data_IF_939068242876
#
_entry.id   IF_939068242876
#
_cell.length_a   1.000
_cell.length_b   1.000
_cell.length_c   1.000
_cell.angle_alpha   90.00
_cell.angle_beta   90.00
_cell.angle_gamma   90.00
#
_symmetry.space_group_name_H-M   'P 1'
#
loop_
_entity.id
_entity.type
_entity.pdbx_description
1 polymer ?
#
# COMPACT_ATOMS: atom_id res chain seq x y z
N UNK A 1 50.65 -81.98 54.37
CA UNK A 1 51.27 -80.18 53.90
C UNK A 1 51.33 -80.41 52.79
N UNK A 2 51.61 -80.99 51.85
CA UNK A 2 51.13 -81.24 50.28
C UNK A 2 49.75 -80.43 49.75
N UNK A 3 48.45 -81.36 50.33
CA UNK A 3 47.44 -81.40 49.71
C UNK A 3 46.82 -79.95 50.84
N UNK A 4 47.31 -79.00 51.80
CA UNK A 4 46.99 -77.86 52.01
C UNK A 4 48.02 -77.01 52.02
N UNK A 5 49.23 -77.20 50.48
CA UNK A 5 49.40 -76.27 49.87
C UNK A 5 48.68 -76.05 49.00
N UNK A 6 48.33 -77.15 47.91
CA UNK A 6 47.36 -77.17 46.78
C UNK A 6 45.68 -76.45 47.54
N UNK A 7 45.64 -76.61 48.36
CA UNK A 7 44.18 -75.81 49.05
C UNK A 7 44.20 -74.47 49.34
N UNK A 8 45.08 -73.80 49.70
CA UNK A 8 45.86 -72.49 49.49
C UNK A 8 45.81 -72.06 48.79
N UNK A 9 46.23 -72.33 47.43
CA UNK A 9 46.55 -72.10 46.38
C UNK A 9 45.09 -72.17 45.07
N UNK A 10 44.28 -73.03 45.24
CA UNK A 10 43.13 -72.95 44.87
C UNK A 10 41.68 -72.04 45.67
N UNK A 11 42.02 -71.87 46.68
CA UNK A 11 41.38 -70.51 47.22
C UNK A 11 41.83 -69.69 46.74
N UNK A 12 43.12 -69.13 46.65
CA UNK A 12 44.08 -68.13 46.57
C UNK A 12 42.82 -67.87 44.83
N UNK A 13 43.48 -68.82 44.19
CA UNK A 13 42.32 -68.94 42.41
C UNK A 13 40.80 -68.64 42.73
N UNK A 14 40.02 -69.27 43.60
CA UNK A 14 38.50 -68.69 43.57
C UNK A 14 38.89 -67.49 44.34
N UNK A 15 39.24 -66.96 44.98
CA UNK A 15 39.53 -65.48 45.31
C UNK A 15 39.55 -64.48 44.15
N UNK A 16 40.77 -64.76 43.40
CA UNK A 16 40.91 -63.94 42.69
C UNK A 16 40.18 -64.30 41.23
N UNK A 17 39.19 -65.41 41.00
CA UNK A 17 38.25 -65.29 39.92
C UNK A 17 36.88 -64.14 40.40
N UNK A 18 36.54 -64.47 42.08
CA UNK A 18 35.44 -63.89 42.54
C UNK A 18 35.91 -62.13 42.71
N UNK A 19 36.86 -61.86 42.67
CA UNK A 19 37.72 -60.53 42.39
C UNK A 19 36.86 -59.88 40.63
N UNK A 20 37.39 -61.08 39.97
CA UNK A 20 37.40 -61.12 38.79
C UNK A 20 35.96 -60.68 38.14
N UNK A 21 35.13 -61.37 38.79
CA UNK A 21 33.60 -61.58 38.92
C UNK A 21 32.84 -60.15 39.70
N UNK A 22 33.31 -60.12 40.23
CA UNK A 22 33.00 -58.59 41.22
C UNK A 22 33.35 -57.23 40.14
N UNK A 23 34.76 -57.70 39.72
CA UNK A 23 34.78 -56.11 38.39
C UNK A 23 33.95 -56.43 37.62
N UNK A 24 33.80 -57.30 37.19
CA UNK A 24 32.43 -57.79 35.50
C UNK A 24 31.19 -57.22 35.73
N UNK A 25 30.80 -57.64 37.32
CA UNK A 25 29.59 -56.77 37.63
C UNK A 25 29.20 -55.58 38.22
N UNK A 26 30.36 -54.92 38.60
CA UNK A 26 30.49 -53.63 38.98
C UNK A 26 30.79 -52.93 37.06
N UNK A 27 31.56 -53.36 36.46
CA UNK A 27 31.28 -52.59 35.42
C UNK A 27 29.84 -53.05 34.40
N UNK A 28 28.99 -54.07 34.65
CA UNK A 28 27.77 -53.75 33.67
C UNK A 28 26.77 -53.32 35.21
N UNK A 29 27.24 -52.93 35.86
CA UNK A 29 26.09 -52.08 36.56
C UNK A 29 26.54 -50.98 36.51
N UNK A 30 28.06 -50.37 35.89
CA UNK A 30 28.16 -49.08 35.56
C UNK A 30 27.49 -48.65 33.92
N UNK A 31 27.35 -49.66 33.23
CA UNK A 31 26.93 -49.72 31.75
C UNK A 31 25.28 -49.56 31.62
N UNK A 32 24.65 -50.50 32.56
CA UNK A 32 22.98 -50.39 32.74
C UNK A 32 22.47 -48.73 33.55
N UNK A 33 23.79 -48.37 34.60
CA UNK A 33 23.06 -47.26 34.90
C UNK A 33 23.25 -46.00 33.23
N UNK A 34 24.47 -46.25 32.93
CA UNK A 34 24.47 -45.51 31.38
C UNK A 34 23.43 -45.35 30.81
N UNK A 35 23.09 -46.94 30.50
CA UNK A 35 22.24 -46.99 29.62
C UNK A 35 20.64 -46.78 29.92
N UNK A 36 20.61 -46.59 31.44
CA UNK A 36 19.27 -45.81 31.98
C UNK A 36 19.26 -44.55 32.13
N UNK A 37 20.57 -43.61 32.19
CA UNK A 37 20.80 -42.41 31.95
C UNK A 37 20.42 -41.77 30.85
N UNK A 38 20.65 -42.60 29.87
CA UNK A 38 20.73 -42.52 28.06
C UNK A 38 19.35 -42.48 27.72
N UNK A 39 18.48 -43.99 28.07
CA UNK A 39 17.27 -44.17 28.14
C UNK A 39 16.06 -43.03 28.92
N UNK A 40 16.36 -42.24 29.84
CA UNK A 40 15.77 -41.34 30.53
C UNK A 40 16.01 -39.92 29.69
N UNK A 41 17.18 -39.40 28.80
CA UNK A 41 17.61 -38.37 28.49
C UNK A 41 16.93 -38.47 27.24
N UNK A 42 16.52 -39.79 26.38
CA UNK A 42 15.67 -40.03 25.33
C UNK A 42 14.16 -39.53 25.36
N UNK A 43 13.80 -40.31 26.72
CA UNK A 43 12.53 -40.02 26.88
C UNK A 43 12.10 -38.58 27.16
N UNK A 44 12.80 -37.94 27.53
CA UNK A 44 12.84 -36.10 27.80
C UNK A 44 12.81 -35.66 26.26
N UNK A 45 13.80 -35.77 25.50
CA UNK A 45 13.86 -35.67 24.03
C UNK A 45 12.49 -36.15 23.34
N UNK A 46 11.90 -37.23 23.44
CA UNK A 46 10.63 -37.36 22.56
C UNK A 46 9.63 -36.71 22.97
N UNK A 47 9.29 -36.11 24.68
CA UNK A 47 8.19 -35.50 25.00
C UNK A 47 8.43 -34.14 24.22
N UNK A 48 9.79 -33.91 24.34
CA UNK A 48 9.94 -32.29 23.77
C UNK A 48 9.71 -32.02 22.46
N UNK A 49 9.50 -32.86 21.96
CA UNK A 49 9.53 -33.13 20.45
C UNK A 49 8.06 -33.34 19.87
N UNK A 50 7.34 -34.28 20.71
CA UNK A 50 5.92 -34.19 20.60
C UNK A 50 5.26 -32.69 21.29
N UNK A 51 5.48 -32.35 21.78
CA UNK A 51 5.43 -30.96 22.65
C UNK A 51 5.49 -29.99 21.82
N UNK A 52 6.35 -29.68 21.06
CA UNK A 52 6.73 -29.30 19.91
C UNK A 52 6.14 -29.32 18.73
N UNK A 53 5.96 -30.77 18.40
CA UNK A 53 4.93 -31.30 17.24
C UNK A 53 3.52 -30.81 17.29
N UNK A 54 3.11 -30.45 18.70
CA UNK A 54 1.57 -30.13 18.96
C UNK A 54 1.47 -28.78 19.28
N UNK A 55 2.53 -28.26 19.09
CA UNK A 55 2.69 -26.66 19.41
C UNK A 55 2.45 -26.07 17.46
N UNK A 56 2.93 -27.22 16.70
CA UNK A 56 3.06 -26.54 15.54
C UNK A 56 2.01 -27.14 14.84
N UNK A 57 1.52 -28.13 15.10
CA UNK A 57 -0.24 -28.39 14.35
C UNK A 57 -0.88 -27.19 14.99
N UNK A 58 -1.09 -26.58 16.47
CA UNK A 58 -1.75 -25.60 16.36
C UNK A 58 -1.66 -24.39 16.20
N UNK A 59 -0.25 -23.83 15.47
CA UNK A 59 0.32 -22.56 14.91
C UNK A 59 -0.19 -22.91 13.33
N UNK A 60 -0.65 -24.26 12.94
CA UNK A 60 -1.13 -24.44 11.32
C UNK A 60 -2.17 -24.42 11.92
N UNK A 61 -3.20 -24.87 12.24
CA UNK A 61 -4.80 -24.66 12.74
C UNK A 61 -5.18 -23.20 12.65
N UNK A 62 -4.04 -22.29 13.58
CA UNK A 62 -4.60 -20.76 14.18
C UNK A 62 -4.16 -20.02 12.66
N UNK A 63 -3.32 -20.38 11.91
CA UNK A 63 -3.07 -19.52 10.63
C UNK A 63 -4.68 -20.34 9.18
N UNK A 64 -4.76 -21.11 9.48
CA UNK A 64 -5.51 -21.92 8.05
C UNK A 64 -6.85 -21.15 8.87
N UNK A 65 -7.49 -21.34 10.18
CA UNK A 65 -8.72 -19.91 10.55
C UNK A 65 -8.53 -18.99 10.13
N UNK A 66 -7.37 -18.35 10.61
CA UNK A 66 -7.10 -16.74 9.86
C UNK A 66 -7.16 -17.00 8.72
N UNK A 67 -6.56 -16.92 7.85
CA UNK A 67 -6.86 -17.55 6.14
C UNK A 67 -8.13 -17.78 5.77
N UNK A 68 -8.77 -18.57 6.34
CA UNK A 68 -10.53 -19.13 6.21
C UNK A 68 -11.00 -17.55 6.53
N UNK A 69 -10.67 -17.05 7.43
CA UNK A 69 -12.05 -15.70 7.90
C UNK A 69 -11.48 -14.87 6.98
N UNK A 70 -10.21 -14.31 6.92
CA UNK A 70 -9.57 -13.26 5.71
C UNK A 70 -10.51 -13.74 4.23
N UNK A 71 -10.05 -14.82 3.85
CA UNK A 71 -11.05 -15.30 2.64
C UNK A 71 -12.18 -14.81 2.27
N UNK A 72 -13.21 -15.18 3.58
CA UNK A 72 -14.55 -15.13 3.48
C UNK A 72 -14.51 -13.40 4.18
N UNK A 73 -13.95 -12.39 4.32
CA UNK A 73 -13.76 -11.16 4.80
C UNK A 73 -14.25 -10.46 3.33
N UNK A 74 -12.54 -10.89 2.18
CA UNK A 74 -12.41 -10.67 0.71
C UNK A 74 -14.00 -11.14 -0.26
N UNK A 75 -14.34 -12.42 0.05
CA UNK A 75 -15.08 -12.83 -0.87
C UNK A 75 -16.80 -11.71 -0.53
N UNK A 76 -16.72 -11.49 1.05
CA UNK A 76 -17.86 -10.55 1.15
C UNK A 76 -17.53 -9.13 0.56
N UNK A 77 -16.49 -8.73 0.41
CA UNK A 77 -16.26 -7.37 0.07
C UNK A 77 -16.54 -7.08 -1.94
N UNK A 78 -15.55 -8.15 -2.03
CA UNK A 78 -16.31 -8.33 -3.52
C UNK A 78 -17.61 -8.37 -3.61
N UNK A 79 -18.43 -9.31 -3.05
CA UNK A 79 -19.98 -9.62 -3.49
C UNK A 79 -20.61 -7.84 -2.87
N UNK A 80 -20.18 -7.23 -1.94
CA UNK A 80 -20.81 -5.84 -1.61
C UNK A 80 -20.56 -5.46 -3.05
N UNK A 81 -19.23 -5.01 -3.26
CA UNK A 81 -18.68 -3.96 -4.56
C UNK A 81 -19.47 -4.41 -5.94
N UNK A 82 -19.54 -6.34 -6.15
CA UNK A 82 -20.23 -6.31 -7.04
C UNK A 82 -21.71 -6.22 -7.13
N UNK A 83 -22.83 -6.05 -6.19
CA UNK A 83 -24.13 -5.70 -5.45
C UNK A 83 -24.39 -4.13 -5.82
N UNK A 84 -23.17 -3.26 -5.39
CA UNK A 84 -23.42 -2.12 -5.35
C UNK A 84 -23.20 -1.24 -7.04
N UNK A 85 -21.87 -2.04 -7.78
CA UNK A 85 -21.58 -1.61 -9.13
C UNK A 85 -22.97 -1.73 -9.59
N UNK A 86 -23.54 -3.17 -9.50
CA UNK A 86 -24.87 -3.25 -10.75
C UNK A 86 -25.98 -2.59 -10.12
N UNK A 87 -26.34 -1.98 -8.49
CA UNK A 87 -26.96 -1.18 -8.06
C UNK A 87 -26.71 -0.38 -8.96
N UNK A 88 -25.27 0.60 -9.30
CA UNK A 88 -25.54 1.71 -9.30
C UNK A 88 -25.74 1.84 -11.25
N UNK A 89 -25.08 0.52 -11.46
CA UNK A 89 -25.42 0.90 -13.30
C UNK A 89 -27.27 0.99 -13.09
N UNK A 90 -27.95 -0.51 -12.82
CA UNK A 90 -29.14 0.23 -12.97
C UNK A 90 -30.01 1.40 -12.88
N UNK A 91 -28.90 1.92 -11.61
CA UNK A 91 -29.72 3.87 -11.49
C UNK A 91 -29.00 4.59 -12.83
N UNK A 92 -27.70 4.37 -13.24
CA UNK A 92 -27.70 4.99 -14.57
C UNK A 92 -28.50 4.68 -15.97
N UNK A 93 -28.99 3.24 -15.77
CA UNK A 93 -29.52 2.93 -16.81
C UNK A 93 -31.10 3.93 -16.52
N UNK A 94 -31.72 3.40 -15.63
CA UNK A 94 -33.01 4.21 -15.56
C UNK A 94 -33.02 5.96 -15.77
N UNK A 95 -32.12 6.44 -15.22
CA UNK A 95 -31.66 7.55 -15.54
C UNK A 95 -31.69 8.08 -16.77
N UNK A 96 -30.49 7.28 -17.37
CA UNK A 96 -30.74 7.34 -19.15
C UNK A 96 -31.88 7.26 -19.88
N UNK A 97 -32.58 6.59 -19.75
CA UNK A 97 -34.01 5.84 -20.21
C UNK A 97 -34.74 7.57 -20.06
N UNK A 98 -34.69 7.92 -18.35
CA UNK A 98 -35.69 8.76 -18.42
C UNK A 98 -35.16 10.57 -18.82
N UNK A 99 -33.86 10.63 -19.11
CA UNK A 99 -33.30 11.80 -19.60
C UNK A 99 -33.75 11.41 -21.32
N UNK A 100 -33.70 10.32 -22.05
CA UNK A 100 -33.88 9.79 -23.59
C UNK A 100 -35.64 10.56 -23.81
N UNK A 101 -36.38 9.90 -22.73
CA UNK A 101 -37.72 10.80 -22.44
C UNK A 101 -37.99 12.07 -22.92
N UNK A 102 -36.71 12.49 -22.45
CA UNK A 102 -36.84 14.35 -22.33
C UNK A 102 -36.04 14.97 -23.46
N UNK A 103 -35.38 14.29 -24.23
CA UNK A 103 -34.78 15.17 -25.50
C UNK A 103 -35.64 14.85 -26.83
N UNK A 104 -35.72 16.09 -27.52
CA UNK A 104 -35.92 16.71 -28.44
C UNK A 104 -35.46 16.13 -29.74
N UNK A 105 -36.12 16.07 -31.18
CA UNK A 105 -35.80 15.78 -32.55
C UNK A 105 -34.00 16.53 -32.98
N UNK A 106 -32.93 16.07 -32.81
CA UNK A 106 -31.77 16.78 -33.09
C UNK A 106 -31.42 15.96 -31.49
N UNK A 107 -31.72 15.95 -30.40
CA UNK A 107 -30.50 15.90 -29.44
C UNK A 107 -30.24 14.35 -29.08
N UNK A 108 -31.25 13.11 -29.91
CA UNK A 108 -30.95 11.98 -29.79
C UNK A 108 -29.71 11.48 -30.93
N UNK A 109 -29.64 12.22 -31.90
CA UNK A 109 -28.12 11.91 -32.61
C UNK A 109 -26.86 12.03 -31.75
N UNK A 110 -26.78 13.03 -30.69
CA UNK A 110 -25.46 13.13 -29.97
C UNK A 110 -25.44 12.50 -28.76
N UNK A 111 -26.85 11.88 -28.07
CA UNK A 111 -27.11 10.21 -27.61
C UNK A 111 -26.52 9.64 -27.80
N UNK A 112 -26.86 8.98 -29.25
CA UNK A 112 -26.50 7.81 -29.61
C UNK A 112 -24.90 7.33 -30.05
N UNK A 113 -24.75 8.61 -30.66
CA UNK A 113 -23.08 8.58 -30.52
C UNK A 113 -22.33 8.81 -29.51
N UNK A 114 -22.90 9.38 -28.21
CA UNK A 114 -22.36 9.11 -27.06
C UNK A 114 -22.60 7.74 -26.16
N UNK A 115 -23.63 6.56 -26.87
CA UNK A 115 -23.85 5.30 -26.37
C UNK A 115 -23.04 4.84 -26.93
N UNK A 116 -22.61 4.42 -28.28
CA UNK A 116 -21.34 4.07 -29.24
C UNK A 116 -20.48 4.04 -28.78
N UNK A 117 -19.58 5.32 -28.14
CA UNK A 117 -18.66 5.23 -27.84
C UNK A 117 -18.69 4.64 -26.40
N UNK A 118 -19.45 5.20 -25.33
CA UNK A 118 -19.69 4.01 -24.23
C UNK A 118 -19.76 2.90 -24.59
N UNK A 119 -20.23 2.16 -25.13
CA UNK A 119 -20.54 0.78 -25.77
C UNK A 119 -18.45 0.47 -26.59
N UNK A 120 -18.17 0.99 -27.08
CA UNK A 120 -16.96 0.96 -27.31
C UNK A 120 -15.90 0.91 -26.27
N UNK A 121 -16.17 1.92 -25.33
CA UNK A 121 -15.08 1.74 -24.69
C UNK A 121 -14.88 0.69 -23.14
N UNK A 122 -16.62 -0.32 -22.92
CA UNK A 122 -17.11 -1.40 -22.83
C UNK A 122 -16.39 -1.99 -22.85
N UNK A 123 -16.11 -2.34 -23.98
CA UNK A 123 -15.91 -3.52 -24.91
C UNK A 123 -14.18 -3.90 -25.07
N UNK A 124 -13.75 -2.46 -24.99
CA UNK A 124 -12.33 -2.62 -24.73
C UNK A 124 -11.58 -2.86 -23.29
N UNK A 125 -12.94 -2.60 -22.05
CA UNK A 125 -12.34 -3.03 -20.96
C UNK A 125 -12.16 -4.17 -20.68
N UNK A 126 -13.77 -4.63 -21.19
CA UNK A 126 -14.06 -6.29 -20.76
C UNK A 126 -13.47 -7.54 -21.69
N UNK A 127 -12.49 -6.61 -22.59
CA UNK A 127 -11.12 -7.69 -23.21
C UNK A 127 -9.96 -7.35 -22.73
N UNK A 128 -9.85 -6.16 -21.94
CA UNK A 128 -8.45 -6.23 -21.17
C UNK A 128 -8.76 -7.27 -20.10
N UNK A 129 -10.33 -7.21 -19.26
CA UNK A 129 -10.27 -8.11 -18.32
C UNK A 129 -10.12 -9.21 -18.37
N UNK A 130 -10.46 -9.66 -19.34
CA UNK A 130 -10.74 -11.10 -20.30
C UNK A 130 -9.22 -11.56 -20.23
N UNK A 131 -8.11 -10.96 -20.70
CA UNK A 131 -6.52 -11.13 -21.32
C UNK A 131 -5.79 -11.15 -19.78
N UNK A 132 -6.43 -10.26 -18.30
CA UNK A 132 -5.62 -9.64 -17.37
C UNK A 132 -6.59 -11.25 -16.91
N UNK A 133 -7.79 -11.95 -17.17
CA UNK A 133 -8.11 -13.35 -16.38
C UNK A 133 -6.76 -14.33 -16.57
N UNK A 134 -7.01 -14.47 -18.24
CA UNK A 134 -6.11 -15.36 -19.04
C UNK A 134 -4.97 -15.74 -18.17
N UNK A 135 -3.97 -14.29 -17.77
CA UNK A 135 -2.76 -14.09 -17.33
C UNK A 135 -2.81 -14.47 -16.06
N UNK A 136 -3.81 -14.22 -15.05
CA UNK A 136 -3.79 -14.48 -14.14
C UNK A 136 -3.90 -16.52 -13.71
N UNK A 137 -4.73 -16.85 -14.44
CA UNK A 137 -4.92 -18.51 -14.78
C UNK A 137 -3.23 -18.80 -15.25
N UNK A 138 -2.59 -18.74 -16.27
CA UNK A 138 -1.56 -19.03 -16.91
C UNK A 138 -0.68 -19.17 -15.45
N UNK A 139 -0.68 -18.10 -15.02
CA UNK A 139 0.56 -18.07 -13.47
C UNK A 139 -0.06 -19.24 -12.61
N UNK A 140 -1.16 -19.36 -12.73
CA UNK A 140 -1.57 -20.34 -11.61
C UNK A 140 -1.95 -21.72 -11.94
N UNK A 141 -1.34 -22.10 -13.49
CA UNK A 141 -0.73 -22.94 -13.75
C UNK A 141 -0.02 -23.44 -13.63
N UNK A 142 0.77 -22.47 -13.98
CA UNK A 142 2.71 -22.19 -13.34
C UNK A 142 3.19 -22.65 -12.46
N UNK A 143 2.48 -22.04 -11.06
CA UNK A 143 3.04 -22.33 -10.11
C UNK A 143 2.59 -23.80 -9.37
N UNK A 144 1.42 -23.96 -9.88
CA UNK A 144 1.04 -25.32 -9.87
C UNK A 144 2.12 -26.63 -10.27
N UNK A 145 2.38 -25.95 -11.57
CA UNK A 145 3.34 -27.02 -12.32
C UNK A 145 4.47 -27.54 -11.07
N UNK A 146 5.26 -25.80 -10.88
CA UNK A 146 6.49 -25.93 -10.42
C UNK A 146 5.86 -26.83 -8.37
N UNK A 147 4.86 -26.50 -8.60
CA UNK A 147 4.26 -27.22 -6.52
C UNK A 147 4.53 -28.55 -7.10
N UNK A 148 3.56 -29.28 -8.32
CA UNK A 148 4.33 -30.79 -8.38
C UNK A 148 5.09 -30.78 -8.80
N UNK A 149 6.42 -30.45 -9.93
CA UNK A 149 7.76 -30.64 -9.63
C UNK A 149 8.78 -30.72 -8.56
N UNK A 150 8.17 -29.72 -7.25
CA UNK A 150 9.32 -29.90 -6.66
C UNK A 150 8.38 -30.67 -5.51
N UNK A 151 7.20 -31.58 -5.45
CA UNK A 151 6.28 -32.45 -5.27
C UNK A 151 7.10 -33.91 -5.14
N UNK A 152 7.29 -33.95 -6.68
CA UNK A 152 7.53 -35.32 -6.94
C UNK A 152 9.80 -35.22 -6.58
N UNK A 153 10.34 -34.24 -6.53
CA UNK A 153 12.00 -34.05 -6.00
C UNK A 153 11.98 -34.64 -4.87
N UNK A 154 10.57 -34.13 -3.81
CA UNK A 154 10.86 -34.48 -2.76
C UNK A 154 10.27 -35.85 -2.42
N UNK A 155 9.61 -36.34 -3.45
CA UNK A 155 9.49 -37.92 -3.20
C UNK A 155 10.77 -38.56 -3.49
N UNK A 156 11.55 -38.46 -4.37
CA UNK A 156 12.76 -38.81 -5.02
C UNK A 156 13.60 -38.84 -4.16
N UNK A 157 13.62 -37.51 -3.32
CA UNK A 157 14.96 -37.56 -2.30
C UNK A 157 14.07 -38.27 -0.85
N UNK A 158 12.68 -38.46 -0.85
CA UNK A 158 12.70 -39.55 0.20
C UNK A 158 12.61 -40.72 0.23
N UNK A 159 12.72 -41.50 -1.06
CA UNK A 159 13.14 -43.02 -1.32
C UNK A 159 14.45 -42.73 -1.64
N UNK A 160 15.72 -41.90 -1.99
CA UNK A 160 16.82 -42.16 -1.87
C UNK A 160 17.15 -42.44 -0.58
N UNK A 161 16.63 -41.24 0.26
CA UNK A 161 17.05 -40.95 1.52
C UNK A 161 16.44 -42.91 2.61
N UNK A 162 15.21 -43.36 1.86
CA UNK A 162 15.32 -44.32 2.24
C UNK A 162 15.65 -45.74 2.05
N UNK A 163 16.37 -45.89 0.75
CA UNK A 163 17.22 -46.52 0.02
C UNK A 163 18.96 -46.74 0.84
N UNK A 164 19.35 -45.25 1.15
CA UNK A 164 20.43 -45.34 1.81
C UNK A 164 19.96 -45.84 3.23
N UNK A 165 18.96 -45.84 4.24
CA UNK A 165 18.46 -46.57 5.23
C UNK A 165 18.62 -47.47 5.33
N UNK A 166 17.70 -48.32 4.49
CA UNK A 166 18.24 -49.50 3.72
C UNK A 166 19.23 -50.17 3.72
N UNK A 167 20.15 -50.08 2.85
CA UNK A 167 21.87 -50.22 2.79
C UNK A 167 22.56 -50.10 3.99
N UNK A 168 22.36 -48.83 4.63
CA UNK A 168 22.82 -49.18 6.08
C UNK A 168 22.33 -50.17 7.10
N UNK A 169 21.46 -50.70 7.15
CA UNK A 169 20.45 -51.59 7.92
C UNK A 169 21.60 -53.04 7.16
N UNK A 170 21.18 -53.37 5.79
CA UNK A 170 21.83 -54.60 5.56
C UNK A 170 23.89 -54.47 5.87
N UNK A 171 24.40 -53.22 5.71
CA UNK A 171 25.85 -53.35 6.29
C UNK A 171 25.92 -53.48 8.19
N UNK A 172 25.12 -53.00 8.20
CA UNK A 172 24.92 -53.28 9.94
C UNK A 172 24.32 -54.68 10.07
N UNK A 173 24.08 -55.27 9.64
CA UNK A 173 23.53 -56.78 9.59
C UNK A 173 24.87 -58.00 9.70
N UNK A 174 25.40 -57.50 7.86
CA UNK A 174 26.92 -57.84 7.43
C UNK A 174 28.05 -57.59 8.99
N UNK A 175 27.83 -56.33 9.22
CA UNK A 175 29.29 -56.44 10.39
C UNK A 175 28.76 -56.86 11.80
N UNK A 176 27.35 -57.14 11.88
CA UNK A 176 27.28 -58.27 13.09
C UNK A 176 27.29 -59.52 13.11
N UNK A 177 27.00 -60.41 11.62
CA UNK A 177 27.11 -61.50 11.31
C UNK A 177 28.60 -62.04 11.40
N UNK A 178 29.62 -60.91 10.90
CA UNK A 178 31.22 -60.77 11.05
C UNK A 178 31.38 -61.12 12.66
N UNK A 179 31.07 -59.83 13.19
CA UNK A 179 30.98 -60.01 14.26
C UNK A 179 31.10 -61.33 15.22
N UNK A 180 29.64 -61.95 14.72
CA UNK A 180 29.42 -63.23 15.21
C UNK A 180 30.47 -64.42 14.85
N UNK A 181 30.62 -64.13 13.53
CA UNK A 181 31.72 -65.19 13.02
C UNK A 181 33.22 -65.07 13.96
N UNK A 182 33.65 -63.76 14.34
CA UNK A 182 34.94 -63.90 14.45
C UNK A 182 34.90 -63.91 16.63
N UNK A 183 33.37 -63.83 16.82
CA UNK A 183 33.45 -64.25 18.09
C UNK A 183 33.18 -65.67 18.49
N UNK A 184 32.51 -66.31 17.52
CA UNK A 184 32.91 -68.06 17.24
C UNK A 184 34.44 -68.53 17.03
N UNK A 185 35.07 -68.12 16.19
CA UNK A 185 36.54 -68.38 16.21
C UNK A 185 37.15 -67.64 17.09
N UNK A 186 37.41 -66.64 17.48
CA UNK A 186 37.83 -66.64 19.41
C UNK A 186 37.75 -67.58 20.07
N UNK A 187 36.59 -68.26 20.23
CA UNK A 187 35.84 -69.08 21.48
C UNK A 187 36.54 -70.72 20.47
N UNK A 188 36.55 -70.92 19.06
CA UNK A 188 37.36 -71.99 18.75
C UNK A 188 38.91 -71.71 18.85
N UNK A 189 39.70 -70.79 19.00
CA UNK A 189 40.73 -70.60 19.05
C UNK A 189 41.13 -70.48 20.27
N UNK A 190 40.41 -70.03 21.06
CA UNK A 190 40.31 -70.10 22.55
C UNK A 190 40.88 -71.08 23.20
N UNK A 191 40.20 -72.24 22.28
CA UNK A 191 39.82 -74.12 22.95
C UNK A 191 41.75 -74.96 22.13
N UNK A 192 42.81 -74.50 21.81
CA UNK A 192 43.62 -74.77 21.44
C UNK A 192 44.43 -73.92 22.53
N UNK A 193 45.32 -75.23 23.35
CA UNK A 193 46.11 -75.24 24.20
C UNK A 193 47.65 -74.47 23.44
N UNK A 194 48.10 -73.63 24.12
CA UNK A 194 49.42 -73.23 23.72
C UNK A 194 50.49 -74.26 23.49
N UNK A 195 51.80 -74.75 22.72
CA UNK A 195 53.14 -75.10 22.86
C UNK A 195 53.86 -73.53 22.17
N UNK A 196 54.21 -73.46 22.87
CA UNK A 196 55.78 -72.67 23.03
C UNK A 196 56.96 -72.54 21.85
N UNK A 197 56.78 -71.53 21.09
CA UNK A 197 58.30 -70.43 20.59
C UNK A 197 59.27 -71.75 20.38
N UNK A 198 60.32 -71.43 19.10
CA UNK A 198 60.84 -69.91 18.53
C UNK A 198 61.05 -69.90 17.11
N UNK A 199 61.39 -68.55 16.87
CA UNK A 199 61.38 -67.77 15.69
C UNK A 199 62.85 -68.27 14.96
N UNK A 200 62.88 -68.57 13.30
CA UNK A 200 63.51 -67.45 12.56
C UNK A 200 63.38 -68.04 11.18
N UNK A 201 62.83 -67.17 10.24
CA UNK A 201 63.43 -66.72 9.26
C UNK A 201 63.76 -67.34 7.91
N UNK A 202 63.80 -66.88 6.74
CA UNK A 202 63.90 -67.73 5.28
C UNK A 202 62.34 -67.99 4.50
N UNK A 203 62.19 -67.77 3.53
CA UNK A 203 62.57 -66.94 2.29
C UNK A 203 61.50 -66.63 1.50
N UNK A 204 61.56 -66.49 0.40
CA UNK A 204 61.22 -66.28 -0.94
C UNK A 204 60.28 -65.34 -1.66
N UNK A 205 60.39 -64.14 -1.59
CA UNK A 205 59.77 -63.49 -2.70
C UNK A 205 59.96 -63.97 -4.59
N UNK A 206 59.12 -64.05 -5.24
CA UNK A 206 59.03 -63.23 -6.21
C UNK A 206 57.59 -62.15 -6.92
N UNK A 207 57.19 -61.20 -7.00
CA UNK A 207 57.74 -60.31 -8.28
C UNK A 207 56.67 -60.37 -9.64
N UNK A 208 56.24 -59.02 -9.87
CA UNK A 208 55.48 -58.89 -11.43
C UNK A 208 54.44 -59.34 -11.94
N UNK A 209 53.63 -57.89 -12.41
CA UNK A 209 53.93 -56.53 -12.65
C UNK A 209 53.06 -55.30 -12.94
N UNK A 210 53.47 -54.01 -12.92
CA UNK A 210 52.98 -53.53 -14.22
C UNK A 210 51.54 -53.13 -14.33
N UNK A 211 51.16 -51.83 -14.70
CA UNK A 211 51.75 -49.76 -15.00
C UNK A 211 50.00 -49.48 -14.26
N UNK A 212 50.33 -48.21 -14.01
CA UNK A 212 50.36 -47.14 -14.82
C UNK A 212 50.44 -45.69 -13.90
N UNK A 213 51.85 -44.90 -14.25
CA UNK A 213 51.65 -43.44 -13.94
C UNK A 213 50.12 -42.80 -13.94
N UNK A 214 50.11 -40.97 -13.90
CA UNK A 214 50.89 -40.46 -13.29
C UNK A 214 49.38 -39.26 -12.99
N UNK A 215 49.93 -38.10 -12.23
CA UNK A 215 49.31 -36.75 -11.65
C UNK A 215 49.42 -36.25 -10.04
N UNK A 216 50.60 -36.25 -9.65
CA UNK A 216 50.90 -35.43 -8.75
C UNK A 216 51.13 -33.90 -9.07
N UNK A 217 50.48 -32.90 -8.26
CA UNK A 217 51.36 -31.12 -8.50
C UNK A 217 51.64 -31.23 -6.83
N UNK A 218 52.67 -30.96 -6.62
CA UNK A 218 53.15 -30.62 -5.18
C UNK A 218 54.55 -29.53 -5.36
N UNK A 219 54.07 -28.09 -5.13
CA UNK A 219 55.29 -27.32 -5.08
C UNK A 219 55.94 -26.73 -4.10
N UNK A 220 57.05 -26.83 -3.77
CA UNK A 220 57.63 -26.23 -2.23
C UNK A 220 58.15 -25.37 -1.98
N UNK A 221 58.43 -24.36 -1.18
CA UNK A 221 59.64 -23.42 -0.71
C UNK A 221 59.15 -23.33 0.75
N UNK A 222 60.91 -24.08 1.46
CA UNK A 222 62.00 -22.83 1.27
C UNK A 222 62.13 -22.17 2.52
N UNK A 223 62.92 -22.19 3.14
CA UNK A 223 63.50 -21.30 4.53
C UNK A 223 65.11 -21.84 4.44
N UNK A 224 66.20 -20.97 4.55
CA UNK A 224 67.42 -21.03 4.29
C UNK A 224 68.10 -21.29 5.65
N UNK A 225 68.88 -21.47 5.83
CA UNK A 225 69.64 -21.69 6.76
C UNK A 225 71.26 -20.59 6.59
N UNK A 226 71.66 -19.35 7.04
CA UNK A 226 72.82 -19.25 7.14
C UNK A 226 73.64 -18.54 8.66
N UNK A 227 74.50 -19.36 9.35
CA UNK A 227 74.87 -18.32 10.60
C UNK A 227 76.38 -17.81 10.00
N UNK A 228 76.71 -17.38 10.75
CA UNK A 228 78.04 -16.38 10.64
C UNK A 228 78.52 -15.70 11.96
N UNK A 229 79.55 -16.36 12.53
CA UNK A 229 80.53 -16.58 14.03
C UNK A 229 80.93 -14.63 13.79
N UNK A 230 81.41 -14.12 15.18
CA UNK A 230 82.66 -13.47 15.23
C UNK A 230 83.01 -13.50 16.82
N UNK A 231 83.86 -13.84 17.59
CA UNK A 231 84.87 -13.77 19.03
C UNK A 231 85.01 -12.17 19.55
N UNK A 232 84.83 -12.42 20.79
CA UNK A 232 85.37 -10.77 21.33
C UNK A 232 85.04 -10.53 23.01
N UNK A 233 86.29 -11.19 23.39
CA UNK A 233 86.71 -10.94 25.14
C UNK A 233 86.81 -9.58 25.27
N UNK A 234 85.74 -9.15 26.21
CA UNK A 234 86.18 -8.28 27.91
C UNK A 234 85.61 -8.21 29.06
N UNK A 235 86.20 -8.75 29.86
CA UNK A 235 86.07 -8.41 31.14
C UNK A 235 85.00 -7.91 32.06
N UNK A 236 84.53 -8.29 32.94
CA UNK A 236 83.91 -8.30 33.98
C UNK A 236 83.94 -6.76 34.45
N UNK A 237 83.22 -5.69 35.36
CA UNK A 237 83.38 -5.61 36.69
C UNK A 237 81.61 -6.07 37.72
N UNK A 238 81.47 -6.65 38.34
CA UNK A 238 81.16 -6.62 39.20
C UNK A 238 79.84 -5.27 39.92
N UNK A 239 78.55 -4.78 39.89
CA UNK A 239 77.84 -4.25 41.07
C UNK A 239 76.89 -4.85 41.74
N UNK A 240 76.97 -6.06 41.98
CA UNK A 240 75.73 -6.68 42.80
C UNK A 240 75.32 -6.17 44.33
N UNK A 241 74.87 -5.36 43.87
CA UNK A 241 73.86 -5.25 45.72
C UNK A 241 72.53 -3.74 45.21
N UNK A 242 73.22 -3.26 44.29
CA UNK A 242 71.95 -2.31 43.94
C UNK A 242 71.41 -2.59 42.41
N UNK A 243 71.58 -3.67 41.52
CA UNK A 243 70.65 -4.05 40.54
C UNK A 243 69.74 -4.63 40.55
N UNK A 244 69.64 -6.02 42.07
CA UNK A 244 68.16 -6.62 42.07
C UNK A 244 67.26 -5.60 41.89
N UNK A 245 67.31 -4.42 42.63
CA UNK A 245 65.89 -3.58 43.01
C UNK A 245 65.74 -2.39 41.96
N UNK A 246 66.37 -2.10 40.91
CA UNK A 246 66.84 -2.05 39.33
C UNK A 246 65.91 -2.58 38.78
N UNK A 247 66.86 -3.99 38.54
CA UNK A 247 66.20 -5.08 37.69
C UNK A 247 64.60 -5.25 38.20
N UNK A 248 64.28 -5.29 39.60
CA UNK A 248 63.28 -5.56 39.75
C UNK A 248 62.03 -4.72 39.07
N UNK A 249 62.51 -3.30 39.30
CA UNK A 249 61.87 -2.41 38.72
C UNK A 249 61.35 -1.98 37.60
N UNK A 250 62.68 -2.54 36.35
CA UNK A 250 62.66 -2.62 35.18
C UNK A 250 61.57 -4.18 34.50
N UNK A 251 61.97 -4.83 35.19
CA UNK A 251 60.91 -6.08 35.29
C UNK A 251 59.26 -5.85 35.42
N UNK A 252 58.94 -5.21 36.72
CA UNK A 252 57.69 -4.59 36.45
C UNK A 252 57.22 -3.56 35.34
N UNK A 253 58.11 -2.48 35.31
CA UNK A 253 57.54 -1.56 34.11
C UNK A 253 57.06 -2.41 32.50
N UNK A 254 58.51 -3.33 32.50
CA UNK A 254 58.30 -4.22 31.14
C UNK A 254 57.00 -5.17 31.26
N UNK A 255 56.36 -5.63 32.30
CA UNK A 255 54.92 -6.18 32.81
C UNK A 255 54.04 -5.19 32.71
N UNK A 256 54.16 -3.82 32.98
CA UNK A 256 52.97 -2.77 32.55
C UNK A 256 52.81 -2.26 31.61
N UNK A 257 54.32 -2.15 30.80
CA UNK A 257 54.44 -1.72 29.16
C UNK A 257 53.71 -2.60 28.39
N UNK A 258 53.77 -4.16 28.99
CA UNK A 258 52.83 -5.38 28.66
C UNK A 258 51.44 -5.66 28.26
N UNK A 259 50.75 -5.04 29.30
CA UNK A 259 49.61 -5.43 30.07
C UNK A 259 49.18 -4.49 29.10
N UNK A 260 49.31 -2.45 29.10
CA UNK A 260 48.94 -1.43 28.62
C UNK A 260 49.23 -1.55 26.75
N UNK A 261 49.65 -2.47 26.56
CA UNK A 261 50.19 -3.07 25.33
C UNK A 261 48.89 -4.21 24.91
N UNK A 262 48.32 -4.85 25.51
CA UNK A 262 47.57 -5.69 25.23
C UNK A 262 46.25 -5.24 25.46
N UNK A 263 46.04 -3.96 26.23
CA UNK A 263 45.15 -3.38 26.24
C UNK A 263 44.63 -2.58 25.26
N UNK A 264 46.08 -1.63 24.53
CA UNK A 264 45.90 -1.19 23.27
C UNK A 264 45.20 -2.13 22.09
N UNK A 265 45.94 -2.77 22.05
CA UNK A 265 45.53 -4.42 21.02
C UNK A 265 44.46 -4.53 21.15
N UNK A 266 43.43 -4.61 22.35
CA UNK A 266 42.19 -4.95 22.05
C UNK A 266 41.07 -3.40 22.17
N UNK A 267 41.74 -2.78 22.14
CA UNK A 267 41.06 -1.51 21.83
C UNK A 267 41.32 -0.92 20.55
N UNK A 268 42.28 -1.51 19.88
CA UNK A 268 42.60 -1.10 18.58
C UNK A 268 41.29 -2.69 17.71
N UNK A 269 41.10 -3.88 18.36
CA UNK A 269 40.40 -4.68 17.55
C UNK A 269 39.04 -3.93 17.73
N UNK A 270 38.95 -3.40 18.63
CA UNK A 270 37.23 -3.35 19.26
C UNK A 270 36.85 -1.76 18.14
N UNK A 271 38.00 -0.64 18.13
CA UNK A 271 37.60 -0.48 17.16
C UNK A 271 38.02 -0.71 15.54
N UNK A 272 38.07 -1.53 15.48
CA UNK A 272 38.19 -2.03 13.82
C UNK A 272 36.72 -2.91 13.61
N UNK A 273 36.53 -3.32 14.59
CA UNK A 273 35.23 -4.34 14.42
C UNK A 273 33.67 -3.09 14.44
N UNK A 274 33.81 -1.53 15.47
CA UNK A 274 33.48 -0.56 15.34
C UNK A 274 33.22 0.15 13.78
N UNK A 275 34.40 0.11 13.40
CA UNK A 275 34.32 0.75 11.96
C UNK A 275 34.07 -0.02 10.97
N UNK A 276 34.06 -1.11 11.09
CA UNK A 276 33.46 -2.55 9.71
C UNK A 276 32.11 -2.50 9.85
N UNK A 277 31.61 -1.99 11.21
CA UNK A 277 29.89 -1.77 11.22
C UNK A 277 29.34 -0.84 11.11
N UNK A 278 30.13 0.45 10.84
CA UNK A 278 30.01 2.03 10.70
C UNK A 278 29.95 1.54 9.19
N UNK A 279 31.20 0.95 8.18
CA UNK A 279 31.13 0.73 6.94
C UNK A 279 30.06 -0.20 6.34
N UNK A 280 29.45 -1.07 7.02
CA UNK A 280 28.44 -1.38 7.00
C UNK A 280 27.25 -0.86 6.76
N UNK A 281 27.08 -0.30 7.83
CA UNK A 281 25.77 0.70 7.70
C UNK A 281 25.36 1.87 7.31
N UNK A 282 26.97 2.37 6.43
CA UNK A 282 26.92 3.50 5.57
C UNK A 282 26.19 2.58 4.22
N UNK A 283 26.93 1.56 4.06
CA UNK A 283 26.67 0.67 2.38
C UNK A 283 25.41 0.18 2.40
N UNK A 284 24.62 -0.04 3.67
CA UNK A 284 23.16 -0.45 3.59
C UNK A 284 22.37 0.76 3.40
N UNK A 285 23.08 2.31 4.10
CA UNK A 285 22.17 3.70 3.53
C UNK A 285 22.18 4.08 2.38
N UNK A 286 23.64 3.63 1.59
CA UNK A 286 23.78 4.01 0.39
C UNK A 286 22.86 3.15 -0.39
N UNK A 287 22.42 1.57 0.14
CA UNK A 287 21.62 1.14 -0.67
C UNK A 287 19.83 1.15 -1.07
N UNK A 288 19.83 1.99 0.36
CA UNK A 288 18.47 2.39 0.57
C UNK A 288 18.37 3.81 -0.19
N UNK A 289 19.10 4.68 -0.22
CA UNK A 289 19.06 5.70 -1.04
C UNK A 289 19.22 6.06 -2.41
N UNK A 290 19.86 4.63 -2.60
CA UNK A 290 20.07 4.36 -4.27
C UNK A 290 18.44 3.55 -4.81
N UNK A 291 17.89 2.83 -4.19
CA UNK A 291 16.37 2.23 -3.97
C UNK A 291 15.15 3.70 -3.79
N UNK A 292 15.48 4.17 -3.30
CA UNK A 292 14.73 5.77 -3.14
C UNK A 292 14.95 6.51 -4.43
N UNK A 293 16.17 6.63 -4.59
CA UNK A 293 16.06 7.26 -6.06
C UNK A 293 15.39 6.59 -7.28
N UNK A 294 15.61 5.52 -7.15
CA UNK A 294 14.95 4.74 -8.47
C UNK A 294 13.57 4.73 -8.09
N UNK A 295 12.99 4.73 -7.35
CA UNK A 295 11.41 4.79 -6.91
C UNK A 295 11.14 6.48 -7.65
N UNK A 296 11.96 7.62 -7.04
CA UNK A 296 11.59 8.62 -7.66
C UNK A 296 11.76 8.88 -9.11
N UNK A 297 12.56 8.03 -9.43
CA UNK A 297 12.93 8.19 -11.48
C UNK A 297 11.63 7.70 -12.23
N UNK A 298 11.39 6.53 -10.91
CA UNK A 298 10.29 5.65 -11.89
C UNK A 298 8.79 6.65 -11.68
N UNK A 299 8.49 7.21 -10.77
CA UNK A 299 7.41 8.22 -10.48
C UNK A 299 7.43 9.20 -11.53
N UNK A 300 8.74 9.89 -11.68
CA UNK A 300 8.80 10.86 -12.78
C UNK A 300 8.70 10.32 -14.08
N UNK A 301 8.97 9.37 -14.69
CA UNK A 301 8.12 8.54 -15.54
C UNK A 301 6.89 8.53 -15.50
N UNK A 302 6.56 7.79 -14.50
CA UNK A 302 4.54 8.02 -14.25
C UNK A 302 4.29 8.83 -14.70
N UNK A 303 4.84 9.98 -13.95
CA UNK A 303 4.12 11.61 -14.17
C UNK A 303 3.93 12.16 -15.64
N UNK A 304 5.30 11.89 -16.73
CA UNK A 304 5.65 12.35 -18.01
C UNK A 304 4.56 11.35 -18.29
N UNK A 305 4.35 10.05 -18.15
CA UNK A 305 3.38 9.02 -19.20
C UNK A 305 2.05 9.90 -19.43
N UNK A 306 1.50 10.26 -17.65
CA UNK A 306 0.43 11.16 -17.54
C UNK A 306 0.13 12.39 -17.80
N UNK A 307 1.15 12.81 -18.16
CA UNK A 307 0.77 14.55 -18.88
C UNK A 307 0.42 14.35 -20.06
N UNK A 308 1.70 12.93 -20.96
CA UNK A 308 1.25 12.70 -22.12
C UNK A 308 0.06 12.35 -22.60
N UNK A 309 -0.18 11.37 -21.81
CA UNK A 309 -1.75 10.87 -21.93
C UNK A 309 -2.53 12.18 -21.71
N UNK A 310 -2.35 13.08 -20.48
CA UNK A 310 -3.81 14.47 -20.55
C UNK A 310 -3.60 15.02 -21.69
N UNK A 311 -2.51 15.74 -22.21
CA UNK A 311 -2.20 15.86 -23.49
C UNK A 311 -3.50 15.42 -24.66
N UNK A 312 -3.12 14.14 -24.96
CA UNK A 312 -3.57 13.24 -25.84
C UNK A 312 -4.99 13.33 -25.39
N UNK A 313 -5.27 13.10 -24.48
CA UNK A 313 -6.98 13.12 -24.00
C UNK A 313 -7.54 14.51 -24.31
N UNK A 314 -6.68 15.98 -24.29
CA UNK A 314 -6.95 17.62 -24.22
C UNK A 314 -7.07 17.45 -25.91
N UNK A 315 -6.69 16.68 -26.72
CA UNK A 315 -6.45 17.06 -27.74
C UNK A 315 -7.63 16.20 -28.88
N UNK A 316 -7.90 14.73 -28.51
CA UNK A 316 -8.75 13.86 -28.57
C UNK A 316 -10.74 14.65 -28.33
N UNK A 317 -10.61 15.42 -27.05
CA UNK A 317 -11.81 16.23 -26.59
C UNK A 317 -12.00 17.54 -27.22
N UNK A 318 -11.10 18.28 -27.93
CA UNK A 318 -11.40 19.13 -28.60
C UNK A 318 -11.72 18.91 -30.18
N UNK A 319 -12.90 18.95 -30.46
CA UNK A 319 -13.54 18.80 -31.81
C UNK A 319 -13.06 19.37 -32.62
N UNK A 320 -12.34 18.78 -33.88
CA UNK A 320 -11.51 19.97 -34.95
C UNK A 320 -12.14 20.76 -35.64
N UNK A 321 -13.54 20.80 -35.72
CA UNK A 321 -14.28 21.46 -36.47
C UNK A 321 -14.74 23.01 -35.29
N UNK A 322 -14.49 22.39 -34.15
CA UNK A 322 -14.96 23.37 -32.98
C UNK A 322 -13.76 24.90 -32.92
N UNK A 323 -12.29 24.31 -33.65
CA UNK A 323 -11.43 25.57 -33.63
C UNK A 323 -11.60 25.96 -34.97
N UNK A 324 -11.97 25.94 -36.11
CA UNK A 324 -12.66 26.46 -37.18
C UNK A 324 -14.04 27.62 -36.98
N UNK A 325 -14.56 26.96 -36.03
CA UNK A 325 -16.22 27.35 -35.75
C UNK A 325 -15.82 28.80 -34.55
N UNK A 326 -15.08 28.44 -33.86
CA UNK A 326 -14.34 29.72 -32.54
C UNK A 326 -13.49 30.52 -33.36
N UNK A 327 -12.98 30.32 -34.41
CA UNK A 327 -12.28 31.45 -35.21
C UNK A 327 -13.59 31.97 -35.92
N UNK A 328 -14.25 31.43 -36.74
CA UNK A 328 -15.68 32.64 -37.52
C UNK A 328 -16.69 32.90 -36.42
N UNK A 329 -16.98 32.37 -35.33
CA UNK A 329 -17.88 33.37 -34.87
C UNK A 329 -16.86 34.22 -33.48
N UNK A 330 -15.50 34.56 -33.57
CA UNK A 330 -14.61 35.50 -33.28
C UNK A 330 -14.67 36.81 -34.65
N UNK A 331 -14.57 36.32 -35.53
CA UNK A 331 -14.48 36.91 -36.84
C UNK A 331 -15.60 37.55 -36.52
N UNK A 332 -16.61 36.85 -36.51
CA UNK A 332 -18.60 37.96 -36.76
C UNK A 332 -18.97 38.83 -35.41
N UNK A 333 -18.51 38.08 -34.17
CA UNK A 333 -18.63 39.12 -33.17
C UNK A 333 -17.73 40.02 -33.43
N UNK A 334 -16.37 40.25 -33.82
CA UNK A 334 -15.93 41.98 -34.29
C UNK A 334 -16.65 42.35 -35.36
N UNK A 335 -17.02 41.43 -36.25
CA UNK A 335 -17.87 42.48 -37.41
C UNK A 335 -19.35 42.99 -36.67
N UNK A 336 -19.59 42.10 -36.13
CA UNK A 336 -21.04 43.19 -35.45
C UNK A 336 -21.15 43.77 -34.27
N UNK A 337 -19.94 44.09 -33.33
CA UNK A 337 -19.58 44.88 -32.92
C UNK A 337 -19.12 46.35 -33.78
N UNK A 338 -18.35 45.89 -35.25
CA UNK A 338 -17.95 46.95 -35.89
C UNK A 338 -19.46 48.04 -36.32
N UNK A 339 -20.07 46.88 -37.05
CA UNK A 339 -21.62 46.82 -37.50
C UNK A 339 -22.42 48.13 -36.37
N UNK A 340 -22.77 47.60 -34.96
CA UNK A 340 -23.13 48.43 -34.34
C UNK A 340 -22.96 49.62 -33.59
N UNK A 341 -21.36 49.78 -33.84
CA UNK A 341 -20.31 51.31 -33.77
C UNK A 341 -21.11 51.83 -35.23
N UNK A 342 -21.41 51.25 -35.75
CA UNK A 342 -21.62 51.99 -37.08
C UNK A 342 -23.20 52.62 -36.97
N UNK A 343 -23.73 51.47 -36.63
CA UNK A 343 -25.65 51.91 -36.59
C UNK A 343 -25.49 53.04 -35.38
N UNK A 344 -24.85 52.83 -34.24
CA UNK A 344 -24.32 53.99 -33.02
C UNK A 344 -24.36 55.23 -33.76
N UNK A 345 -23.56 55.22 -34.95
CA UNK A 345 -22.57 56.90 -35.45
C UNK A 345 -24.13 57.22 -36.13
N UNK A 346 -24.82 56.79 -36.56
CA UNK A 346 -25.49 57.15 -37.80
C UNK A 346 -27.07 57.48 -37.37
N UNK A 347 -27.45 57.12 -36.47
CA UNK A 347 -28.89 57.02 -35.46
C UNK A 347 -28.82 59.14 -34.76
N UNK A 348 -27.93 58.85 -34.37
CA UNK A 348 -27.54 59.94 -33.28
C UNK A 348 -28.58 61.04 -33.16
N UNK A 349 -29.15 61.75 -33.87
CA UNK A 349 -29.56 63.14 -33.13
C UNK A 349 -31.10 63.24 -32.60
N UNK A 350 -31.90 62.34 -33.37
CA UNK A 350 -33.36 62.13 -33.37
C UNK A 350 -33.44 61.52 -32.04
N UNK A 351 -32.94 60.24 -32.09
CA UNK A 351 -33.30 58.92 -31.19
C UNK A 351 -32.29 59.28 -29.95
N UNK A 352 -31.08 60.13 -30.21
CA UNK A 352 -30.58 60.51 -28.57
C UNK A 352 -31.38 61.48 -27.69
N UNK A 353 -32.05 62.39 -28.12
CA UNK A 353 -33.04 63.14 -27.17
C UNK A 353 -34.18 62.04 -26.78
N UNK A 354 -34.60 60.94 -27.78
CA UNK A 354 -35.33 59.94 -26.85
C UNK A 354 -34.88 59.19 -26.17
N UNK A 355 -34.21 58.45 -26.20
CA UNK A 355 -32.83 57.63 -25.41
C UNK A 355 -32.55 58.41 -24.00
N UNK A 356 -32.19 60.27 -24.47
CA UNK A 356 -31.88 60.92 -23.19
C UNK A 356 -33.82 60.70 -22.16
N UNK A 357 -34.39 61.10 -22.74
CA UNK A 357 -35.48 61.32 -22.15
C UNK A 357 -36.14 60.08 -21.37
N UNK A 358 -36.17 58.88 -22.36
CA UNK A 358 -36.63 57.47 -21.52
C UNK A 358 -35.19 56.95 -20.49
N UNK A 359 -33.85 57.26 -20.46
CA UNK A 359 -32.98 57.37 -19.45
C UNK A 359 -33.45 58.26 -18.15
N UNK A 360 -33.42 59.44 -18.44
CA UNK A 360 -34.24 60.02 -16.78
C UNK A 360 -35.38 59.71 -16.61
N UNK A 361 -35.90 59.25 -17.43
CA UNK A 361 -37.45 58.70 -16.77
C UNK A 361 -37.19 57.19 -15.72
N UNK A 362 -36.53 56.42 -16.68
CA UNK A 362 -35.84 55.00 -15.72
C UNK A 362 -35.08 55.29 -14.38
N UNK A 363 -34.29 56.77 -14.65
CA UNK A 363 -33.37 57.25 -13.40
C UNK A 363 -34.02 57.75 -12.67
N UNK A 364 -35.13 58.28 -13.02
CA UNK A 364 -36.79 58.92 -11.84
C UNK A 364 -37.28 58.07 -11.30
N UNK A 365 -37.43 56.75 -12.10
CA UNK A 365 -38.10 55.67 -11.31
C UNK A 365 -37.16 55.00 -10.34
N UNK A 366 -35.93 54.29 -10.52
CA UNK A 366 -34.97 53.78 -10.04
C UNK A 366 -34.89 55.03 -8.54
N UNK A 367 -35.10 56.36 -8.50
CA UNK A 367 -35.17 56.92 -7.30
C UNK A 367 -36.58 56.83 -6.37
N UNK A 368 -37.44 56.45 -7.21
CA UNK A 368 -39.21 56.32 -6.47
C UNK A 368 -38.80 55.14 -5.97
N UNK A 369 -38.16 54.14 -6.33
CA UNK A 369 -38.06 52.97 -6.02
C UNK A 369 -37.29 52.72 -4.53
N UNK A 370 -35.53 53.57 -4.70
CA UNK A 370 -35.13 53.88 -3.53
C UNK A 370 -35.89 54.41 -2.55
N UNK A 371 -36.64 55.43 -3.00
CA UNK A 371 -37.25 56.05 -1.97
C UNK A 371 -38.37 55.24 -0.84
N UNK A 372 -39.35 54.63 -2.23
CA UNK A 372 -40.22 53.24 -1.43
C UNK A 372 -39.91 52.00 -0.51
N UNK A 373 -38.40 52.03 -1.20
CA UNK A 373 -37.70 50.74 -0.41
C UNK A 373 -37.28 51.52 1.26
N UNK A 374 -36.75 52.73 1.07
CA UNK A 374 -36.53 53.41 2.47
C UNK A 374 -37.81 53.81 3.14
N UNK A 375 -39.06 53.57 2.78
CA UNK A 375 -39.94 54.00 3.48
C UNK A 375 -40.55 52.97 4.23
N UNK A 376 -40.28 51.22 3.61
CA UNK A 376 -40.77 50.44 3.72
C UNK A 376 -40.12 49.75 4.90
N UNK A 377 -38.68 50.12 5.00
CA UNK A 377 -37.53 50.01 5.76
C UNK A 377 -37.75 50.89 6.98
N UNK A 378 -38.21 51.71 6.70
CA UNK A 378 -38.49 52.75 7.78
C UNK A 378 -40.00 52.14 8.50
N UNK A 379 -40.90 51.61 7.99
CA UNK A 379 -42.35 51.10 8.33
C UNK A 379 -41.77 49.92 8.92
N UNK A 380 -40.68 48.84 8.09
CA UNK A 380 -40.28 47.68 9.35
C UNK A 380 -39.61 47.96 10.78
N UNK A 381 -38.92 49.18 10.56
CA UNK A 381 -38.17 49.59 11.73
C UNK A 381 -39.20 50.15 13.20
N UNK A 382 -40.26 50.30 12.70
CA UNK A 382 -41.54 50.78 13.03
C UNK A 382 -42.81 49.78 13.72
N UNK A 383 -42.65 48.58 13.10
CA UNK A 383 -43.38 47.25 13.60
C UNK A 383 -42.21 46.90 14.37
N UNK A 384 -40.79 46.75 14.42
CA UNK A 384 -40.03 45.86 15.33
C UNK A 384 -40.20 46.90 16.52
N UNK A 385 -39.74 48.51 16.55
CA UNK A 385 -40.35 49.04 17.76
C UNK A 385 -41.79 48.57 18.32
N UNK A 386 -42.87 48.34 17.79
CA UNK A 386 -43.77 48.32 18.33
C UNK A 386 -43.89 47.02 19.14
N UNK A 387 -43.51 45.93 18.42
CA UNK A 387 -43.37 44.46 18.65
C UNK A 387 -42.69 44.58 20.18
N UNK A 388 -41.03 45.38 20.09
CA UNK A 388 -40.45 45.34 21.20
C UNK A 388 -40.96 46.06 22.91
N UNK A 389 -42.33 47.21 22.05
CA UNK A 389 -42.91 47.78 23.51
C UNK A 389 -44.42 46.94 23.58
N UNK A 390 -44.65 45.72 22.91
CA UNK A 390 -45.35 44.81 23.60
C UNK A 390 -44.79 44.25 24.42
N UNK A 391 -43.82 43.57 24.75
CA UNK A 391 -43.31 43.08 26.30
C UNK A 391 -43.18 43.31 27.31
N UNK A 392 -43.70 45.15 27.72
CA UNK A 392 -43.25 45.17 29.14
C UNK A 392 -44.68 45.79 29.26
N UNK A 393 -45.26 45.75 30.20
CA UNK A 393 -47.24 46.44 30.49
C UNK A 393 -47.85 47.32 31.83
N UNK A 394 -47.05 48.54 31.33
CA UNK A 394 -47.11 49.36 32.83
C UNK A 394 -47.78 51.31 31.56
N UNK A 395 -49.17 51.29 32.31
CA UNK A 395 -50.25 52.10 31.59
C UNK A 395 -50.44 53.45 31.53
N UNK A 396 -49.13 54.16 31.41
CA UNK A 396 -48.99 55.82 31.04
C UNK A 396 -47.85 55.79 30.10
N UNK A 397 -46.69 55.68 30.09
CA UNK A 397 -46.10 55.83 29.11
C UNK A 397 -46.26 55.05 27.61
N UNK A 398 -47.15 54.19 27.89
CA UNK A 398 -47.52 53.08 26.75
C UNK A 398 -48.08 54.06 25.44
N UNK A 399 -49.50 54.85 26.44
CA UNK A 399 -50.25 55.12 25.06
C UNK A 399 -49.49 56.68 25.05
N UNK A 400 -48.90 57.51 25.08
CA UNK A 400 -47.67 58.55 25.03
C UNK A 400 -47.11 58.12 23.31
N UNK A 401 -46.57 56.87 23.86
CA UNK A 401 -45.18 56.12 22.86
C UNK A 401 -46.06 55.57 21.85
N UNK A 402 -47.44 54.89 21.87
CA UNK A 402 -48.34 54.73 20.62
C UNK A 402 -49.22 55.72 20.06
N UNK A 403 -49.19 56.76 21.14
CA UNK A 403 -49.69 57.71 19.99
C UNK A 403 -48.43 58.37 18.82
N UNK A 404 -47.62 58.39 19.79
CA UNK A 404 -46.05 58.76 18.69
C UNK A 404 -45.66 57.90 17.73
N UNK A 405 -45.96 56.77 17.84
CA UNK A 405 -45.76 55.39 16.66
C UNK A 405 -46.87 55.50 15.97
N UNK A 406 -48.36 55.87 16.17
CA UNK A 406 -49.26 55.89 15.60
C UNK A 406 -49.01 56.75 14.50
N UNK A 407 -48.75 58.38 14.86
CA UNK A 407 -48.47 59.86 14.20
C UNK A 407 -47.06 59.25 13.02
N UNK A 408 -46.25 58.74 13.54
CA UNK A 408 -45.18 57.82 12.66
C UNK A 408 -45.65 56.97 11.67
N UNK A 409 -46.40 56.27 11.94
CA UNK A 409 -47.21 55.37 10.83
C UNK A 409 -47.93 55.99 10.13
N UNK A 410 -48.43 56.78 10.64
CA UNK A 410 -49.31 57.92 9.62
C UNK A 410 -48.29 58.38 8.21
N UNK A 411 -47.40 59.38 9.18
CA UNK A 411 -46.43 59.67 8.31
C UNK A 411 -45.79 58.94 7.62
N UNK A 412 -45.03 57.61 7.45
CA UNK A 412 -44.53 56.76 6.68
C UNK A 412 -45.60 56.48 5.90
N UNK A 413 -47.40 56.35 6.09
CA UNK A 413 -48.56 55.63 4.82
C UNK A 413 -48.08 56.72 4.29
N UNK A 414 -48.00 58.12 4.49
CA UNK A 414 -48.89 59.32 3.43
C UNK A 414 -47.49 59.80 2.34
N UNK A 415 -46.28 59.13 3.08
CA UNK A 415 -45.14 59.07 2.47
C UNK A 415 -44.96 57.70 1.27
N UNK A 416 -45.24 56.89 1.61
CA UNK A 416 -45.65 55.73 1.01
C UNK A 416 -46.33 56.06 -0.21
N UNK A 417 -47.94 56.74 0.14
CA UNK A 417 -48.84 57.03 -0.73
C UNK A 417 -48.21 57.74 -2.17
N UNK A 418 -47.36 58.86 -1.64
CA UNK A 418 -47.21 59.85 -2.53
C UNK A 418 -46.13 59.21 -3.22
N UNK A 419 -45.04 58.68 -2.70
CA UNK A 419 -43.80 58.06 -3.76
C UNK A 419 -44.70 57.01 -4.37
N UNK A 420 -45.79 56.16 -4.54
CA UNK A 420 -46.33 55.22 -5.09
C UNK A 420 -47.26 56.22 -6.22
N UNK A 421 -48.04 56.92 -5.89
CA UNK A 421 -48.44 58.10 -6.47
C UNK A 421 -47.59 58.81 -7.55
N UNK A 422 -46.29 59.20 -7.06
CA UNK A 422 -45.36 59.56 -8.29
C UNK A 422 -44.53 58.41 -9.03
N UNK A 423 -44.73 57.05 -8.73
CA UNK A 423 -44.04 56.52 -9.31
C UNK A 423 -45.13 55.79 -10.27
N UNK A 424 -46.44 55.99 -9.79
CA UNK A 424 -47.50 55.44 -10.93
C UNK A 424 -47.54 56.22 -12.11
N UNK A 425 -47.51 57.91 -11.84
CA UNK A 425 -47.16 58.52 -12.65
C UNK A 425 -45.99 58.80 -13.44
N UNK A 426 -44.73 58.72 -13.37
CA UNK A 426 -44.28 58.23 -14.51
C UNK A 426 -43.59 57.10 -14.72
N UNK A 427 -44.99 55.95 -14.59
CA UNK A 427 -44.67 54.70 -15.13
C UNK A 427 -45.95 54.91 -16.06
N UNK A 428 -46.99 55.56 -16.07
CA UNK A 428 -47.86 56.23 -16.99
C UNK A 428 -47.28 57.16 -18.18
N UNK A 429 -46.52 57.63 -17.99
CA UNK A 429 -45.36 58.71 -18.61
C UNK A 429 -44.70 57.71 -19.49
N UNK A 430 -43.86 56.76 -19.16
CA UNK A 430 -43.22 56.07 -19.91
C UNK A 430 -43.90 54.93 -20.53
N UNK A 431 -45.10 54.36 -20.19
CA UNK A 431 -46.17 53.93 -21.58
C UNK A 431 -47.20 54.54 -21.83
N UNK A 432 -47.05 55.84 -22.26
CA UNK A 432 -47.49 56.61 -23.41
C UNK A 432 -46.49 57.28 -24.15
N UNK A 433 -45.11 57.45 -23.59
CA UNK A 433 -43.82 57.20 -24.72
C UNK A 433 -43.72 55.98 -25.31
N UNK A 434 -44.36 54.92 -24.73
CA UNK A 434 -43.58 53.43 -25.70
C UNK A 434 -44.95 53.25 -26.35
N UNK A 435 -46.34 53.84 -26.42
CA UNK A 435 -47.32 53.59 -26.58
C UNK A 435 -47.16 54.81 -28.50
N UNK A 436 -46.46 55.57 -28.18
CA UNK A 436 -46.48 56.11 -29.35
C UNK A 436 -45.45 55.94 -30.19
N UNK A 437 -44.62 55.19 -29.69
CA UNK A 437 -43.12 54.54 -30.48
C UNK A 437 -44.38 53.11 -31.77
N UNK A 438 -45.55 53.27 -31.20
CA UNK A 438 -46.15 51.68 -31.90
C UNK A 438 -46.93 52.13 -33.87
N UNK A 439 -47.04 53.83 -33.69
CA UNK A 439 -47.94 54.28 -34.76
C UNK A 439 -46.81 55.11 -35.67
N UNK A 440 -45.76 54.93 -36.17
CA UNK A 440 -44.82 55.36 -37.09
C UNK A 440 -43.93 54.64 -38.04
N UNK A 441 -44.22 53.89 -38.53
CA UNK A 441 -43.97 53.18 -39.90
C UNK A 441 -44.80 52.37 -40.74
N UNK A 442 -45.18 52.75 -42.32
CA UNK A 442 -46.58 52.42 -43.06
C UNK A 442 -47.66 53.00 -42.50
N UNK A 443 -48.13 53.17 -44.12
CA UNK A 443 -48.04 53.32 -45.12
C UNK A 443 -49.78 54.46 -45.61
N UNK A 444 -49.16 55.00 -46.29
CA UNK A 444 -50.01 56.31 -47.39
C UNK A 444 -50.58 55.29 -47.74
N UNK A 445 -51.93 54.77 -48.01
CA UNK A 445 -52.95 54.98 -49.61
C UNK A 445 -54.18 54.63 -48.71
N UNK A 446 -55.17 55.98 -49.38
CA UNK A 446 -55.93 56.31 -49.89
C UNK A 446 -56.67 55.31 -50.84
N UNK A 447 -57.70 53.72 -50.12
CA UNK A 447 -59.18 53.95 -51.25
C UNK A 447 -60.35 53.50 -50.21
N UNK A 448 -61.54 53.80 -50.68
CA UNK A 448 -62.74 54.01 -50.94
C UNK A 448 -63.49 53.04 -49.94
N UNK A 449 -64.41 53.72 -48.98
CA UNK A 449 -65.94 53.67 -49.00
C UNK A 449 -66.64 51.61 -48.69
N UNK A 450 -67.92 52.29 -48.30
CA UNK A 450 -69.09 51.19 -48.03
C UNK A 450 -68.90 50.57 -47.05
N UNK A 451 -69.74 50.80 -45.94
CA UNK A 451 -71.60 50.62 -45.70
C UNK A 451 -71.58 49.17 -46.08
N UNK A 452 -71.76 48.43 -45.05
CA UNK A 452 -72.90 47.42 -45.24
C UNK A 452 -73.53 46.92 -43.83
N UNK A 453 -74.82 47.54 -43.43
CA UNK A 453 -75.77 47.04 -42.40
C UNK A 453 -76.37 46.01 -42.99
N UNK A 454 -76.69 45.21 -42.21
CA UNK A 454 -77.63 43.89 -42.23
C UNK A 454 -77.44 43.05 -40.79
N UNK A 455 -78.06 43.33 -39.65
CA UNK A 455 -79.13 43.11 -39.73
C UNK A 455 -79.84 41.65 -39.98
N UNK A 456 -80.03 40.51 -38.37
CA UNK A 456 -81.40 39.59 -38.67
C UNK A 456 -80.96 38.83 -37.16
N UNK A 457 -82.76 39.50 -36.94
CA UNK A 457 -82.72 38.46 -35.62
C UNK A 457 -82.95 37.39 -36.09
N UNK A 458 -83.06 36.67 -35.10
CA UNK A 458 -83.99 35.39 -34.17
C UNK A 458 -84.23 35.35 -32.76
N UNK A 459 -85.80 34.90 -33.02
CA UNK A 459 -85.73 35.55 -31.27
C UNK A 459 -86.07 34.17 -30.63
N UNK A 460 -85.82 34.02 -29.10
CA UNK A 460 -86.93 33.11 -28.09
C UNK A 460 -86.45 31.75 -27.19
N UNK A 461 -86.63 31.43 -26.25
CA UNK A 461 -87.02 32.58 -25.05
C UNK A 461 -87.16 31.48 -23.81
N UNK A 462 -86.93 32.45 -22.34
CA UNK A 462 -87.56 32.00 -21.33
C UNK A 462 -86.49 31.61 -20.69
N UNK A 463 -86.05 32.19 -19.17
CA UNK A 463 -87.19 32.10 -18.09
C UNK A 463 -86.45 33.03 -16.58
N UNK A 464 -86.48 34.51 -16.59
CA UNK A 464 -87.39 34.64 -15.70
C UNK A 464 -87.69 34.23 -14.05
N UNK A 465 -86.79 35.01 -12.93
CA UNK A 465 -86.75 35.29 -11.85
C UNK A 465 -85.95 35.76 -11.21
N UNK A 466 -85.97 37.18 -10.80
CA UNK A 466 -86.52 37.44 -9.15
C UNK A 466 -85.32 36.80 -8.34
N UNK A 467 -85.28 37.54 -7.02
CA UNK A 467 -85.42 38.51 -6.74
C UNK A 467 -84.47 39.58 -5.76
N UNK A 468 -84.58 40.22 -4.98
CA UNK A 468 -84.22 41.04 -4.39
C UNK A 468 -82.26 40.82 -3.56
#
# INVERSE_FOLDING_TARGET
EKELRQLHLAMRERDHDLERLRGILSANEATMQSMESLLRSKGLEVEQLSATCQNLQWLKEEMETKFSRWQKEQESIIQQLQTSLHDRNKEVEDLTATLLCKLGPGQTEIVEELCQRLQQKERMLQDLLSDRNKQAVEYEMEIQGLLQSMSTREQESHAAAEKMVQALMERNSELQALRQYLGGKDFMMSQAPLSNRPAEVTSISPHLGEQTDQGSVHIPSRDDSTSLTAKGDASVPRSSLGEVDTVAGLEKELSNAKEELELMAKKERESRMELSALQSMVAVQEQELQVQAADMESLTRTIQIKEDLIKDLQMQLVDPEDIPAMERLTQEVLLLREKVASVESQGQETSGNRRQQLLLMLEGLVDERSRLNEALQAERQLYSSLVKFHAHPESSERDRTLQVELEGAQVIRNRLEEVLGRSLERLSRLETLAAIGGTAAGDDTEDASTEFTDSIEEEAAHNSHQQL
#
